data_IF_353270311012
#
_entry.id   IF_353270311012
#
_cell.length_a   1.000
_cell.length_b   1.000
_cell.length_c   1.000
_cell.angle_alpha   90.00
_cell.angle_beta   90.00
_cell.angle_gamma   90.00
#
_symmetry.space_group_name_H-M   'P 1'
#
loop_
_entity.id
_entity.type
_entity.pdbx_description
1 polymer ?
#
# COMPACT_ATOMS: atom_id res chain seq x y z
N UNK A 1 27.11 59.19 47.67
CA UNK A 1 27.93 57.88 47.08
C UNK A 1 26.72 57.68 46.15
N UNK A 2 26.51 57.84 44.40
CA UNK A 2 25.41 56.71 43.52
C UNK A 2 26.09 55.82 43.46
N UNK A 3 25.48 54.45 44.46
CA UNK A 3 25.68 53.02 43.91
C UNK A 3 25.42 52.77 42.24
N UNK A 4 26.26 52.53 41.14
CA UNK A 4 25.84 52.24 40.46
C UNK A 4 25.76 50.46 40.11
N UNK A 5 24.16 50.20 39.60
CA UNK A 5 23.63 49.06 39.55
C UNK A 5 24.44 48.32 38.27
N UNK A 6 25.25 47.61 38.72
CA UNK A 6 25.92 46.87 37.71
C UNK A 6 24.71 45.55 37.30
N UNK A 7 24.16 45.63 36.45
CA UNK A 7 22.93 45.18 35.69
C UNK A 7 23.70 44.03 34.97
N UNK A 8 24.13 42.47 35.42
CA UNK A 8 24.30 41.75 34.63
C UNK A 8 23.90 40.83 33.94
N UNK A 9 23.44 41.31 32.52
CA UNK A 9 22.68 40.48 31.43
C UNK A 9 23.12 39.25 31.01
N UNK A 10 22.36 38.38 31.89
CA UNK A 10 22.48 36.76 31.65
C UNK A 10 22.24 36.69 30.38
N UNK A 11 22.77 36.63 29.33
CA UNK A 11 22.03 36.41 27.64
C UNK A 11 22.19 34.54 28.05
N UNK A 12 20.65 34.14 28.33
CA UNK A 12 20.63 32.76 28.56
C UNK A 12 20.64 32.54 26.64
N UNK A 13 21.78 32.27 26.09
CA UNK A 13 22.25 31.98 25.09
C UNK A 13 21.52 30.37 25.10
N UNK A 14 20.46 30.16 25.11
CA UNK A 14 19.31 29.11 24.32
C UNK A 14 20.72 28.73 23.65
N UNK A 15 21.44 27.78 23.53
CA UNK A 15 21.66 26.74 22.55
C UNK A 15 20.84 26.33 21.86
N UNK A 16 20.74 26.74 20.16
CA UNK A 16 19.77 26.16 19.55
C UNK A 16 20.72 24.70 19.42
N UNK A 17 20.99 23.66 19.68
CA UNK A 17 20.89 22.24 19.64
C UNK A 17 20.39 21.69 17.92
N UNK A 18 21.63 21.70 17.04
CA UNK A 18 20.73 21.01 16.19
C UNK A 18 20.83 19.47 16.26
N UNK A 19 19.76 19.45 16.50
CA UNK A 19 19.45 17.42 16.63
C UNK A 19 19.66 17.14 15.30
N UNK A 20 19.83 16.12 15.30
CA UNK A 20 19.17 14.61 14.09
C UNK A 20 17.96 14.82 14.65
N UNK A 21 16.97 14.46 13.43
CA UNK A 21 15.63 13.20 13.77
C UNK A 21 15.58 12.40 12.29
N UNK A 22 15.41 11.01 13.20
CA UNK A 22 15.40 9.91 12.35
C UNK A 22 14.36 9.29 12.29
N UNK A 23 13.67 9.61 11.27
CA UNK A 23 12.47 9.24 10.33
C UNK A 23 12.52 7.66 9.87
N UNK A 24 11.57 6.85 10.67
CA UNK A 24 11.79 4.98 10.10
C UNK A 24 9.89 5.33 9.07
N UNK A 25 10.12 4.49 8.15
CA UNK A 25 9.04 4.33 7.42
C UNK A 25 8.75 2.21 6.96
N UNK A 26 7.79 1.37 7.64
CA UNK A 26 8.07 0.49 7.41
C UNK A 26 6.65 0.34 6.67
N UNK A 27 6.71 -0.30 5.58
CA UNK A 27 5.83 -0.49 4.56
C UNK A 27 5.93 -1.60 3.97
N UNK A 28 4.67 -2.90 3.56
CA UNK A 28 4.53 -3.28 2.08
C UNK A 28 3.51 -3.17 1.28
N UNK A 29 3.32 -1.51 1.37
CA UNK A 29 2.05 -0.80 0.45
C UNK A 29 0.70 -1.09 0.58
N UNK A 30 0.15 -2.55 1.42
CA UNK A 30 -0.65 -3.51 1.52
C UNK A 30 -1.22 -3.25 2.75
N UNK A 31 -2.84 -3.61 2.80
CA UNK A 31 -3.47 -3.59 4.12
C UNK A 31 -3.64 -5.07 4.63
N UNK A 32 -3.54 -6.31 3.48
CA UNK A 32 -3.20 -7.43 3.50
C UNK A 32 -2.26 -8.32 3.29
N UNK A 33 -2.06 -9.43 4.15
CA UNK A 33 -1.97 -10.53 3.72
C UNK A 33 -2.08 -11.66 3.17
N UNK A 34 -1.67 -12.63 1.91
CA UNK A 34 -2.02 -13.57 1.61
C UNK A 34 -1.47 -15.32 2.28
N UNK A 35 -2.33 -15.94 3.04
CA UNK A 35 -1.64 -17.14 3.64
C UNK A 35 -0.93 -17.97 2.07
N UNK A 36 0.43 -18.42 2.68
CA UNK A 36 0.90 -19.27 1.92
C UNK A 36 1.84 -18.09 0.62
N UNK A 37 1.44 -17.04 0.72
CA UNK A 37 2.29 -16.16 -0.25
C UNK A 37 3.49 -15.67 0.65
N UNK A 38 4.55 -14.64 0.16
CA UNK A 38 5.51 -13.97 0.47
C UNK A 38 4.90 -12.66 0.63
N UNK A 39 4.85 -11.67 2.07
CA UNK A 39 5.16 -10.39 1.91
C UNK A 39 6.30 -9.27 2.18
N UNK A 40 6.46 -8.66 1.15
CA UNK A 40 7.50 -7.52 0.91
C UNK A 40 7.60 -6.09 1.70
N UNK A 41 8.12 -6.42 2.61
CA UNK A 41 8.20 -4.77 3.35
C UNK A 41 9.88 -4.14 2.59
N UNK A 42 9.24 -2.87 2.50
CA UNK A 42 10.53 -1.77 2.71
C UNK A 42 10.37 -1.00 3.74
N UNK A 43 12.14 -1.09 4.50
CA UNK A 43 12.24 -0.29 6.05
C UNK A 43 13.08 0.93 5.47
N UNK A 44 12.49 2.26 5.66
CA UNK A 44 13.60 3.33 5.19
C UNK A 44 13.76 3.99 6.17
N UNK A 45 15.10 3.90 6.59
CA UNK A 45 15.57 4.61 8.04
C UNK A 45 16.53 6.10 7.29
N UNK A 46 15.81 7.71 7.47
CA UNK A 46 16.82 8.58 6.79
C UNK A 46 16.65 9.72 7.83
N UNK A 47 17.93 10.48 8.06
CA UNK A 47 17.83 10.93 8.90
C UNK A 47 17.40 12.79 8.19
N UNK A 48 16.22 13.37 9.12
CA UNK A 48 15.39 14.41 8.23
C UNK A 48 15.99 15.64 8.98
N UNK A 49 16.73 15.41 10.19
CA UNK A 49 17.22 16.60 11.06
C UNK A 49 18.72 17.36 10.41
N UNK A 50 18.44 19.12 11.21
CA UNK A 50 19.53 19.51 10.47
C UNK A 50 20.81 18.87 10.80
N UNK A 51 21.11 17.87 11.94
CA UNK A 51 22.74 17.46 12.38
C UNK A 51 22.42 16.10 12.15
N UNK A 52 24.34 15.74 12.04
CA UNK A 52 24.28 14.39 11.03
C UNK A 52 23.72 13.47 12.84
N UNK A 53 23.30 11.79 12.16
CA UNK A 53 22.98 10.91 13.06
C UNK A 53 24.15 10.07 13.14
N UNK A 54 24.91 9.93 14.54
CA UNK A 54 25.37 8.75 14.68
C UNK A 54 24.84 7.45 15.30
N UNK A 55 25.93 6.31 15.47
CA UNK A 55 25.42 5.07 16.07
C UNK A 55 24.15 4.75 16.05
N UNK A 56 23.92 4.79 14.63
CA UNK A 56 22.61 4.63 14.01
C UNK A 56 22.61 2.92 13.92
N UNK A 57 21.40 2.07 14.84
CA UNK A 57 21.05 1.11 14.79
C UNK A 57 19.66 0.47 14.34
N UNK A 58 19.14 -0.39 13.44
CA UNK A 58 17.87 -0.34 13.64
C UNK A 58 17.99 -1.95 13.70
N UNK A 59 16.85 -2.61 14.18
CA UNK A 59 16.12 -3.66 14.87
C UNK A 59 15.17 -3.56 14.50
N UNK A 60 14.41 -4.95 14.07
CA UNK A 60 13.14 -5.72 13.80
C UNK A 60 13.09 -7.14 13.97
N UNK A 61 12.15 -7.16 14.47
CA UNK A 61 11.81 -8.80 15.28
C UNK A 61 11.56 -9.54 14.25
N UNK A 62 11.70 -10.89 14.06
CA UNK A 62 11.19 -11.86 13.26
C UNK A 62 9.39 -11.79 13.84
N UNK A 63 8.05 -11.91 12.83
CA UNK A 63 6.62 -11.30 13.44
C UNK A 63 6.46 -13.21 13.79
N UNK A 64 5.46 -13.16 15.26
CA UNK A 64 5.72 -14.65 15.58
C UNK A 64 4.24 -15.11 14.76
N UNK A 65 4.74 -16.79 14.67
CA UNK A 65 4.18 -17.46 13.62
C UNK A 65 4.65 -17.52 12.44
N UNK A 66 5.91 -16.72 11.91
CA UNK A 66 6.25 -16.75 10.70
C UNK A 66 7.88 -17.76 10.89
N UNK A 67 8.25 -18.59 10.14
CA UNK A 67 9.08 -19.30 10.38
C UNK A 67 10.45 -18.89 8.73
N UNK A 68 10.31 -18.19 7.88
CA UNK A 68 10.78 -17.74 6.98
C UNK A 68 10.90 -15.82 7.13
N UNK A 69 11.90 -15.72 7.38
CA UNK A 69 12.17 -14.28 7.49
C UNK A 69 13.71 -14.07 6.83
N UNK A 70 14.00 -13.06 5.72
CA UNK A 70 14.81 -12.87 5.26
C UNK A 70 14.69 -11.27 5.27
N UNK A 71 16.03 -10.58 4.47
CA UNK A 71 16.14 -9.52 4.95
C UNK A 71 17.67 -8.77 3.82
N UNK A 72 18.20 -7.76 3.03
CA UNK A 72 18.83 -6.88 2.62
C UNK A 72 18.60 -5.08 2.77
N UNK A 73 19.89 -5.05 3.24
CA UNK A 73 19.90 -3.45 3.50
C UNK A 73 20.78 -2.80 2.13
N UNK A 74 20.99 -1.61 1.89
CA UNK A 74 21.27 -0.86 0.72
C UNK A 74 22.96 -0.54 1.09
N UNK A 75 23.23 -0.43 2.61
CA UNK A 75 24.50 -0.92 3.68
C UNK A 75 25.25 -1.98 3.15
N UNK A 76 24.66 -2.90 2.37
CA UNK A 76 25.29 -4.32 2.10
C UNK A 76 25.48 -5.13 2.95
N UNK A 77 24.37 -4.96 4.09
CA UNK A 77 24.12 -6.30 5.27
C UNK A 77 23.26 -7.06 5.05
N UNK A 78 22.83 -8.34 5.21
CA UNK A 78 21.85 -9.41 4.74
C UNK A 78 21.67 -10.18 6.01
N UNK A 79 20.74 -10.82 5.98
CA UNK A 79 20.10 -11.88 6.98
C UNK A 79 19.21 -12.76 6.11
N UNK A 80 19.00 -13.90 7.28
CA UNK A 80 18.58 -15.10 6.92
C UNK A 80 18.10 -15.94 7.66
N UNK A 81 16.44 -16.24 8.27
CA UNK A 81 16.17 -16.76 9.55
C UNK A 81 16.41 -16.16 10.34
N UNK A 82 16.83 -14.69 10.34
CA UNK A 82 17.20 -14.12 11.80
C UNK A 82 16.65 -12.46 11.80
N UNK A 83 16.09 -12.51 13.03
CA UNK A 83 15.76 -10.93 13.27
C UNK A 83 16.49 -9.80 12.12
N UNK A 84 16.14 -8.60 12.11
CA UNK A 84 16.70 -8.11 11.24
C UNK A 84 17.16 -7.13 12.11
N UNK A 85 18.86 -7.18 12.13
CA UNK A 85 19.65 -6.57 13.55
C UNK A 85 20.95 -5.56 12.14
N UNK A 86 21.21 -4.43 12.00
CA UNK A 86 21.45 -3.55 10.89
C UNK A 86 21.94 -2.07 11.93
N UNK A 87 23.44 -2.61 12.11
CA UNK A 87 24.51 -1.10 12.31
C UNK A 87 24.56 -0.44 11.10
N UNK A 88 23.67 0.55 10.76
CA UNK A 88 23.99 2.00 10.04
C UNK A 88 25.27 2.42 10.07
N UNK A 89 25.65 2.90 11.25
CA UNK A 89 26.59 3.75 11.86
C UNK A 89 26.21 5.35 11.76
N UNK A 90 26.93 5.72 10.62
CA UNK A 90 26.26 7.45 10.32
C UNK A 90 25.33 7.31 9.59
N UNK A 91 24.75 8.88 9.70
CA UNK A 91 23.40 8.81 8.36
C UNK A 91 24.00 10.32 8.71
N UNK A 92 24.34 10.96 7.61
CA UNK A 92 24.02 12.37 7.62
C UNK A 92 22.98 13.23 6.98
N UNK A 93 22.74 14.48 6.96
CA UNK A 93 21.36 15.43 6.94
C UNK A 93 20.85 14.80 5.42
N UNK A 94 19.58 14.23 5.31
CA UNK A 94 18.87 14.07 3.67
C UNK A 94 19.48 12.43 3.66
N UNK A 95 20.30 12.00 4.10
CA UNK A 95 20.74 10.41 3.60
C UNK A 95 20.11 9.53 4.52
N UNK A 96 19.77 8.03 3.56
CA UNK A 96 18.95 7.33 3.92
C UNK A 96 19.86 5.72 3.72
N UNK A 97 19.26 5.10 4.62
CA UNK A 97 19.47 3.61 4.08
C UNK A 97 18.17 2.80 4.45
N UNK A 98 18.16 1.95 3.15
CA UNK A 98 17.04 1.31 2.67
C UNK A 98 16.85 -0.39 3.30
N UNK A 99 16.03 -1.20 3.75
CA UNK A 99 15.72 -2.79 3.83
C UNK A 99 15.08 -3.17 3.21
N UNK A 100 14.82 -4.30 1.94
CA UNK A 100 14.24 -5.25 2.07
C UNK A 100 13.58 -6.62 2.79
N UNK A 101 12.58 -6.30 3.38
CA UNK A 101 12.40 -7.95 4.27
C UNK A 101 11.32 -8.56 3.77
N UNK A 102 11.61 -9.81 3.89
CA UNK A 102 10.79 -10.84 3.09
C UNK A 102 10.29 -12.09 4.06
N UNK A 103 9.14 -12.16 4.36
CA UNK A 103 7.93 -12.33 4.96
C UNK A 103 7.80 -13.50 4.57
N UNK A 104 7.52 -15.20 4.40
CA UNK A 104 6.94 -15.94 3.75
C UNK A 104 5.70 -16.64 4.84
N UNK A 105 4.54 -15.88 4.48
CA UNK A 105 3.47 -16.27 5.62
C UNK A 105 3.05 -17.75 5.49
N UNK A 106 2.40 -18.67 6.69
CA UNK A 106 2.41 -19.93 6.45
C UNK A 106 1.01 -19.93 5.88
N UNK A 107 0.66 -21.11 5.10
CA UNK A 107 -0.45 -21.09 4.70
C UNK A 107 -1.84 -21.57 5.66
N UNK A 108 -1.12 -21.60 6.76
CA UNK A 108 -2.08 -21.89 8.30
C UNK A 108 -2.28 -20.45 9.11
N UNK A 109 -1.59 -20.09 8.82
CA UNK A 109 -1.70 -18.35 9.16
C UNK A 109 -2.50 -17.68 9.61
N UNK A 110 -3.55 -17.09 10.65
CA UNK A 110 -4.50 -16.52 10.65
C UNK A 110 -4.73 -15.42 11.91
N UNK A 111 -3.79 -14.62 12.00
CA UNK A 111 -3.32 -13.76 13.00
C UNK A 111 -3.45 -12.47 12.20
N UNK A 112 -3.35 -10.85 12.90
CA UNK A 112 -2.94 -9.95 12.43
C UNK A 112 -1.49 -10.60 12.06
N UNK A 113 -0.92 -9.79 10.84
CA UNK A 113 0.78 -9.65 10.33
C UNK A 113 1.35 -8.34 10.87
N UNK A 114 1.96 -8.32 11.95
CA UNK A 114 2.30 -7.51 12.93
C UNK A 114 4.18 -7.03 12.48
N UNK A 115 4.96 -6.05 11.74
CA UNK A 115 6.38 -5.74 11.33
C UNK A 115 6.67 -4.37 12.77
N UNK A 116 7.56 -4.29 12.72
CA UNK A 116 8.04 -3.31 13.35
C UNK A 116 9.46 -3.05 13.65
N UNK A 117 9.82 -1.90 13.12
CA UNK A 117 11.52 -0.92 13.15
C UNK A 117 11.40 -0.83 14.21
N UNK A 118 12.46 -0.85 15.07
CA UNK A 118 12.99 0.26 15.61
C UNK A 118 14.32 0.59 15.61
N UNK A 119 14.52 1.92 15.23
CA UNK A 119 15.69 2.62 15.53
C UNK A 119 16.04 3.43 16.79
N UNK A 120 17.90 3.28 16.81
CA UNK A 120 18.45 3.80 17.88
C UNK A 120 19.46 4.60 17.55
N UNK A 121 20.03 5.53 18.29
CA UNK A 121 21.34 6.25 17.91
C UNK A 121 22.40 6.31 18.88
N UNK A 122 22.97 7.13 19.34
CA UNK A 122 24.35 7.71 20.45
C UNK A 122 23.89 8.97 20.38
N UNK A 123 23.44 9.54 19.28
CA UNK A 123 23.11 11.30 19.17
C UNK A 123 21.87 11.21 19.62
N UNK A 124 21.89 12.92 19.98
CA UNK A 124 19.94 13.17 20.94
C UNK A 124 19.10 13.34 19.41
N UNK A 125 18.31 12.46 19.55
CA UNK A 125 17.08 12.39 18.71
C UNK A 125 15.70 13.24 19.49
N UNK A 126 15.32 14.46 19.47
CA UNK A 126 14.35 14.79 20.20
C UNK A 126 12.98 14.80 20.27
N UNK A 127 12.73 13.90 18.90
CA UNK A 127 11.65 13.23 18.55
C UNK A 127 12.06 12.14 18.57
N UNK A 128 11.15 11.17 19.32
CA UNK A 128 11.11 9.98 19.17
C UNK A 128 9.55 8.94 18.71
N UNK A 129 9.13 9.70 18.13
CA UNK A 129 7.83 9.60 17.37
C UNK A 129 8.04 8.57 16.09
N UNK A 130 7.48 7.57 16.09
CA UNK A 130 7.38 6.78 14.93
C UNK A 130 5.98 6.15 14.54
N UNK A 131 5.25 6.70 14.23
CA UNK A 131 3.80 6.12 13.41
C UNK A 131 4.22 5.22 12.67
N UNK A 132 4.85 5.66 11.99
CA UNK A 132 5.00 4.51 10.36
C UNK A 132 6.67 3.73 10.63
N UNK A 133 7.12 3.04 12.01
CA UNK A 133 7.72 2.24 12.06
C UNK A 133 6.87 0.79 12.25
N UNK A 134 5.94 0.37 12.30
CA UNK A 134 4.82 -0.61 12.47
C UNK A 134 3.83 -0.40 11.23
N UNK A 135 3.80 -2.24 10.53
CA UNK A 135 2.87 -2.04 9.44
C UNK A 135 2.31 -3.46 10.39
N UNK A 136 0.96 -3.24 9.94
CA UNK A 136 -0.37 -4.37 10.48
C UNK A 136 -1.33 -4.55 9.19
N UNK A 137 -0.86 -6.02 8.71
CA UNK A 137 -1.65 -6.69 8.15
C UNK A 137 -2.63 -7.42 8.29
N UNK A 138 -3.95 -7.39 7.81
CA UNK A 138 -4.76 -8.16 8.49
C UNK A 138 -4.77 -9.86 7.40
N UNK A 139 -5.05 -10.54 7.52
CA UNK A 139 -5.41 -11.92 6.35
C UNK A 139 -6.32 -11.49 5.06
N UNK A 140 -6.00 -11.31 3.68
CA UNK A 140 -7.02 -10.89 3.05
C UNK A 140 -8.48 -12.05 3.04
N UNK A 141 -9.52 -11.16 2.62
CA UNK A 141 -10.83 -12.18 2.79
C UNK A 141 -11.82 -12.31 1.58
N UNK A 142 -12.09 -12.93 0.60
CA UNK A 142 -13.05 -12.61 -0.14
C UNK A 142 -12.31 -11.88 -1.31
N UNK A 143 -13.68 -11.69 -1.97
CA UNK A 143 -13.31 -10.47 -3.34
C UNK A 143 -14.31 -10.02 -3.47
N UNK A 144 -14.24 -8.42 -3.31
CA UNK A 144 -15.17 -7.17 -3.79
C UNK A 144 -15.59 -6.80 -4.88
N UNK A 145 -16.39 -7.30 -5.63
CA UNK A 145 -16.89 -6.85 -6.90
C UNK A 145 -18.15 -5.71 -6.95
N UNK A 146 -17.64 -4.92 -7.78
CA UNK A 146 -18.24 -3.41 -7.66
C UNK A 146 -18.50 -3.65 -9.09
N UNK A 147 -20.24 -3.17 -10.07
CA UNK A 147 -20.58 -3.26 -11.75
C UNK A 147 -21.23 -2.02 -11.39
N UNK A 148 -20.88 -1.17 -12.49
CA UNK A 148 -21.24 0.36 -12.96
C UNK A 148 -21.83 0.06 -14.44
N UNK A 149 -22.94 0.51 -14.48
CA UNK A 149 -23.70 0.17 -15.84
C UNK A 149 -23.77 1.92 -16.36
N UNK A 150 -23.17 2.80 -17.18
CA UNK A 150 -23.94 4.07 -17.40
C UNK A 150 -23.52 4.02 -19.21
N UNK A 151 -24.92 5.33 -19.26
CA UNK A 151 -24.49 5.49 -20.80
C UNK A 151 -24.17 6.99 -20.79
N UNK A 152 -23.60 7.70 -19.79
CA UNK A 152 -23.07 9.18 -19.29
C UNK A 152 -24.29 9.97 -19.86
N UNK A 153 -26.09 9.40 -19.78
CA UNK A 153 -26.38 10.67 -20.36
C UNK A 153 -27.83 9.88 -19.05
N UNK A 154 -28.37 11.58 -18.23
CA UNK A 154 -30.19 11.31 -17.64
C UNK A 154 -31.08 11.47 -18.41
N UNK A 155 -30.59 11.66 -19.83
CA UNK A 155 -32.36 11.49 -20.32
C UNK A 155 -32.04 10.45 -21.82
N UNK A 156 -33.06 10.54 -22.13
CA UNK A 156 -32.81 9.40 -23.49
C UNK A 156 -33.92 10.04 -24.60
N UNK A 157 -33.39 9.89 -26.00
CA UNK A 157 -34.38 9.99 -27.07
C UNK A 157 -35.46 9.04 -27.44
N UNK A 158 -36.73 8.71 -27.35
CA UNK A 158 -37.45 7.41 -27.89
C UNK A 158 -37.13 6.87 -29.39
N UNK A 159 -36.58 5.65 -29.46
CA UNK A 159 -36.06 5.67 -30.99
C UNK A 159 -34.51 6.05 -31.36
N UNK A 160 -34.15 6.20 -30.43
CA UNK A 160 -32.25 6.44 -30.72
C UNK A 160 -31.86 5.49 -30.41
N UNK A 161 -30.42 5.58 -30.75
CA UNK A 161 -29.96 4.03 -30.27
C UNK A 161 -28.90 4.68 -29.22
N UNK A 162 -28.64 4.15 -28.14
CA UNK A 162 -27.86 4.23 -27.01
C UNK A 162 -26.73 3.51 -26.58
N UNK A 163 -25.32 4.29 -26.43
CA UNK A 163 -24.16 3.20 -26.03
C UNK A 163 -24.20 3.27 -24.76
N UNK A 164 -24.24 2.19 -23.97
CA UNK A 164 -23.83 1.64 -22.78
C UNK A 164 -22.42 1.11 -22.36
N UNK A 165 -21.51 1.24 -21.62
CA UNK A 165 -20.33 0.93 -20.84
C UNK A 165 -20.60 0.28 -19.55
N UNK A 166 -20.58 -0.92 -19.29
CA UNK A 166 -20.51 -1.71 -18.30
C UNK A 166 -19.45 -2.11 -17.59
N UNK A 167 -19.18 -1.63 -16.65
CA UNK A 167 -17.47 -1.61 -16.28
C UNK A 167 -17.64 -2.78 -14.62
N UNK A 168 -16.81 -3.78 -14.55
CA UNK A 168 -16.63 -4.79 -13.87
C UNK A 168 -15.45 -4.58 -12.98
N UNK A 169 -15.05 -4.05 -11.43
CA UNK A 169 -13.78 -3.64 -10.37
C UNK A 169 -13.66 -4.76 -9.55
N UNK A 170 -13.11 -5.30 -8.97
CA UNK A 170 -12.27 -6.24 -7.86
C UNK A 170 -11.82 -5.11 -6.95
N UNK A 171 -12.52 -4.13 -6.11
CA UNK A 171 -11.77 -3.65 -5.13
C UNK A 171 -11.65 -4.68 -3.67
N UNK A 172 -11.40 -6.32 -3.91
CA UNK A 172 -11.03 -6.84 -2.68
C UNK A 172 -9.53 -7.29 -2.91
N UNK A 173 -9.67 -7.49 -1.72
CA UNK A 173 -8.18 -8.49 -1.90
C UNK A 173 -7.75 -9.48 -2.48
N UNK A 174 -8.44 -10.25 -2.63
CA UNK A 174 -8.20 -11.71 -3.68
C UNK A 174 -9.14 -11.59 -4.97
N UNK A 175 -8.13 -12.17 -5.98
CA UNK A 175 -8.65 -11.94 -7.44
C UNK A 175 -10.19 -13.02 -7.02
N UNK A 176 -11.39 -12.07 -7.93
CA UNK A 176 -12.45 -13.19 -8.49
C UNK A 176 -12.59 -13.75 -9.57
N UNK A 177 -12.99 -15.01 -9.82
CA UNK A 177 -12.82 -16.14 -10.81
C UNK A 177 -14.25 -16.02 -11.56
N UNK A 178 -14.68 -16.07 -12.77
CA UNK A 178 -15.49 -16.35 -12.66
C UNK A 178 -16.75 -15.87 -12.90
N UNK A 179 -16.33 -14.48 -12.53
CA UNK A 179 -17.67 -13.57 -12.71
C UNK A 179 -18.88 -13.50 -13.77
N UNK A 180 -20.15 -14.16 -13.54
CA UNK A 180 -20.88 -13.90 -14.51
C UNK A 180 -21.68 -12.33 -14.77
N UNK A 181 -21.98 -11.74 -15.60
CA UNK A 181 -21.87 -10.77 -16.04
C UNK A 181 -23.67 -10.78 -16.64
N UNK A 182 -24.41 -10.44 -15.99
CA UNK A 182 -26.06 -10.69 -16.56
C UNK A 182 -26.48 -9.21 -17.09
N UNK A 183 -27.13 -8.39 -18.49
CA UNK A 183 -27.78 -7.57 -18.34
C UNK A 183 -29.70 -7.70 -18.42
N UNK A 184 -29.97 -7.38 -17.88
CA UNK A 184 -31.83 -7.73 -18.58
C UNK A 184 -32.00 -6.16 -18.77
N UNK A 185 -33.22 -6.13 -19.72
CA UNK A 185 -33.39 -4.95 -20.69
C UNK A 185 -34.78 -4.76 -20.05
N UNK A 186 -35.83 -3.63 -20.18
CA UNK A 186 -37.01 -3.42 -20.13
C UNK A 186 -37.55 -4.12 -21.42
N UNK A 187 -39.08 -4.12 -20.82
CA UNK A 187 -39.90 -4.66 -22.27
C UNK A 187 -39.86 -3.06 -23.24
N UNK A 188 -39.59 -3.38 -24.87
CA UNK A 188 -39.53 -2.60 -25.62
C UNK A 188 -37.71 -1.93 -26.18
N UNK A 189 -37.03 -2.15 -25.34
CA UNK A 189 -35.61 -2.34 -25.65
C UNK A 189 -35.31 -3.43 -26.38
N UNK A 190 -34.63 -3.29 -27.49
CA UNK A 190 -33.63 -3.66 -28.28
C UNK A 190 -32.24 -4.04 -28.15
N UNK A 191 -31.25 -5.00 -28.13
CA UNK A 191 -29.55 -4.83 -27.71
C UNK A 191 -29.75 -5.14 -28.94
N UNK A 192 -28.44 -4.26 -30.06
CA UNK A 192 -28.24 -4.59 -31.51
C UNK A 192 -27.08 -5.47 -31.40
N UNK A 193 -25.66 -4.92 -30.47
CA UNK A 193 -24.82 -5.85 -29.95
C UNK A 193 -24.32 -5.50 -28.92
N UNK A 194 -23.47 -6.11 -28.38
CA UNK A 194 -22.14 -5.92 -27.37
C UNK A 194 -20.89 -6.93 -27.35
N UNK A 195 -19.95 -5.54 -27.11
CA UNK A 195 -18.90 -6.53 -26.60
C UNK A 195 -17.87 -5.98 -25.65
N UNK A 196 -17.73 -7.60 -25.60
CA UNK A 196 -16.49 -7.43 -23.82
C UNK A 196 -14.72 -6.82 -23.93
N UNK A 197 -14.18 -6.88 -23.29
CA UNK A 197 -12.72 -6.63 -23.49
C UNK A 197 -11.95 -7.15 -23.29
N UNK A 198 -12.65 -8.86 -22.92
CA UNK A 198 -12.08 -10.33 -22.99
C UNK A 198 -12.04 -10.76 -24.42
N UNK A 199 -13.04 -10.05 -25.35
CA UNK A 199 -12.95 -10.57 -26.62
C UNK A 199 -13.98 -11.21 -26.84
N UNK A 200 -15.06 -11.67 -25.47
CA UNK A 200 -16.67 -11.63 -25.70
C UNK A 200 -17.49 -11.20 -25.92
N UNK A 201 -18.91 -11.36 -26.78
CA UNK A 201 -19.49 -10.10 -27.82
C UNK A 201 -20.80 -10.74 -28.78
N UNK A 202 -21.34 -10.59 -28.31
CA UNK A 202 -23.12 -11.00 -28.77
C UNK A 202 -23.56 -10.15 -30.13
N UNK A 203 -24.45 -10.37 -31.13
CA UNK A 203 -25.53 -9.60 -31.56
C UNK A 203 -26.71 -9.98 -31.28
N UNK A 204 -28.01 -9.05 -31.17
CA UNK A 204 -29.42 -9.34 -31.22
C UNK A 204 -29.23 -10.24 -29.51
N UNK A 205 -28.64 -10.06 -28.76
CA UNK A 205 -29.04 -11.14 -27.44
C UNK A 205 -28.32 -10.37 -26.44
N UNK A 206 -29.26 -10.82 -25.16
CA UNK A 206 -28.90 -10.00 -23.87
C UNK A 206 -26.98 -10.06 -23.70
N UNK A 207 -26.95 -9.20 -22.87
CA UNK A 207 -25.36 -9.67 -22.26
C UNK A 207 -25.51 -10.76 -20.93
N UNK A 208 -24.07 -11.53 -21.59
CA UNK A 208 -24.10 -12.58 -20.60
C UNK A 208 -22.59 -12.80 -20.78
N UNK A 209 -21.78 -12.69 -20.33
CA UNK A 209 -20.08 -12.44 -20.08
C UNK A 209 -19.66 -13.59 -18.96
N UNK A 210 -18.65 -14.05 -19.30
CA UNK A 210 -18.20 -14.65 -17.99
C UNK A 210 -16.61 -13.92 -17.70
N UNK A 211 -16.51 -13.20 -17.11
CA UNK A 211 -15.31 -12.48 -16.69
C UNK A 211 -14.29 -13.54 -16.15
N UNK A 212 -13.03 -14.24 -16.95
CA UNK A 212 -12.36 -15.46 -15.97
C UNK A 212 -12.10 -14.92 -14.88
N UNK A 213 -11.03 -13.49 -14.61
CA UNK A 213 -10.71 -12.82 -13.73
C UNK A 213 -10.24 -11.64 -13.84
N UNK A 214 -10.82 -10.31 -13.15
CA UNK A 214 -10.08 -9.79 -12.88
C UNK A 214 -8.95 -9.75 -11.39
N UNK A 215 -7.93 -8.64 -11.93
CA UNK A 215 -7.09 -9.40 -10.79
C UNK A 215 -7.46 -8.17 -9.86
N UNK A 216 -6.78 -8.97 -8.59
CA UNK A 216 -7.63 -8.34 -6.91
C UNK A 216 -6.57 -6.67 -6.66
N UNK A 217 -6.71 -5.86 -6.65
CA UNK A 217 -5.84 -4.48 -6.21
C UNK A 217 -4.95 -5.19 -4.96
N UNK A 218 -3.91 -6.08 -4.57
CA UNK A 218 -4.23 -6.17 -3.49
C UNK A 218 -2.34 -6.57 -3.96
N UNK A 219 -1.92 -5.98 -4.92
CA UNK A 219 -0.28 -5.43 -5.04
C UNK A 219 -0.38 -4.27 -5.67
N UNK A 220 0.78 -3.74 -5.32
CA UNK A 220 0.72 -2.50 -6.02
C UNK A 220 1.06 -2.09 -7.40
N UNK A 221 0.17 -3.04 -8.35
CA UNK A 221 0.05 -2.45 -9.48
C UNK A 221 -0.99 -1.94 -9.91
N UNK A 222 -1.77 -1.08 -10.66
CA UNK A 222 -2.43 -0.29 -10.90
C UNK A 222 -3.06 -1.24 -12.18
N UNK A 223 -4.16 -2.24 -11.61
CA UNK A 223 -4.70 -2.89 -12.55
C UNK A 223 -6.03 -2.32 -13.06
N UNK A 224 -6.38 -2.16 -14.62
CA UNK A 224 -7.03 -1.04 -14.74
C UNK A 224 -8.73 -2.28 -14.68
N UNK A 225 -9.87 -1.52 -14.78
CA UNK A 225 -11.12 -1.77 -14.71
C UNK A 225 -11.24 -2.63 -15.71
N UNK A 226 -12.15 -4.03 -15.41
CA UNK A 226 -12.56 -4.79 -16.54
C UNK A 226 -13.67 -3.97 -17.64
N UNK A 227 -13.69 -3.58 -18.75
CA UNK A 227 -15.01 -3.13 -19.43
C UNK A 227 -15.63 -4.41 -19.69
N UNK A 228 -16.97 -5.08 -18.97
CA UNK A 228 -17.15 -6.23 -19.56
C UNK A 228 -17.98 -6.16 -20.98
N UNK A 229 -18.91 -4.98 -20.99
CA UNK A 229 -19.76 -4.56 -22.32
C UNK A 229 -19.77 -3.20 -22.20
N UNK A 230 -19.46 -3.00 -23.93
CA UNK A 230 -20.24 -1.18 -24.92
C UNK A 230 -21.31 -2.28 -25.41
N UNK A 231 -22.29 -1.77 -25.05
CA UNK A 231 -23.66 -1.96 -25.60
C UNK A 231 -24.48 -1.03 -26.33
N UNK A 232 -25.06 -1.27 -27.88
CA UNK A 232 -25.58 -0.66 -28.49
C UNK A 232 -27.25 -1.30 -28.23
N UNK A 233 -28.30 -0.07 -27.80
CA UNK A 233 -29.78 -0.56 -27.63
C UNK A 233 -30.11 0.63 -28.62
N UNK A 234 -31.55 0.31 -29.16
CA UNK A 234 -32.75 0.86 -29.81
C UNK A 234 -33.90 0.78 -29.56
#
# INVERSE_FOLDING_TARGET
>A
MKKRLLLLLFFFLSAISFSQNLVVVNTDNSAYYIPGETSTYTVTVLNQGPAQATGVTLNMAVPAGIEYFSWYGSNGTSGIYDPLVSNIGTLDVGQMVTFIVSVEVPASFNAPLTTQAVVSSTSVDPDLSCPACSDTNVKAVGADIEVVNTNGQTQYVPGSTGVYTVTVTNNGPLTAANIQVTNTFPAGVTVTSWTGSNGTGQTNLPVSDMIPSPSSRAASQHESPVVCCVLLLE
#
